data_IF_205759351904
#
_entry.id   IF_205759351904
#
_cell.length_a   1.000
_cell.length_b   1.000
_cell.length_c   1.000
_cell.angle_alpha   90.00
_cell.angle_beta   90.00
_cell.angle_gamma   90.00
#
_symmetry.space_group_name_H-M   'P 1'
#
loop_
_entity.id
_entity.type
_entity.pdbx_description
1 polymer ?
#
# COMPACT_ATOMS: atom_id res chain seq x y z
N UNK A 1 -52.86 -70.54 -59.94
CA UNK A 1 -53.68 -69.41 -60.55
C UNK A 1 -54.66 -68.88 -59.37
N UNK A 2 -54.93 -67.87 -59.67
CA UNK A 2 -56.12 -67.09 -58.95
C UNK A 2 -56.82 -67.55 -57.68
N UNK A 3 -56.54 -67.11 -56.47
CA UNK A 3 -57.97 -67.02 -55.60
C UNK A 3 -57.62 -66.96 -54.13
N UNK A 4 -58.04 -66.03 -53.17
CA UNK A 4 -59.68 -65.06 -53.34
C UNK A 4 -59.00 -64.83 -51.89
N UNK A 5 -58.85 -63.09 -51.26
CA UNK A 5 -59.83 -62.18 -50.74
C UNK A 5 -60.10 -61.70 -49.97
N UNK A 6 -59.86 -61.07 -49.33
CA UNK A 6 -60.61 -59.91 -47.97
C UNK A 6 -61.38 -60.43 -46.86
N UNK A 7 -61.12 -60.18 -45.67
CA UNK A 7 -61.60 -58.93 -45.12
C UNK A 7 -60.87 -58.60 -43.61
N UNK A 8 -61.10 -56.77 -43.42
CA UNK A 8 -61.53 -56.48 -42.56
C UNK A 8 -61.20 -56.29 -40.90
N UNK A 9 -60.77 -56.61 -39.79
CA UNK A 9 -61.29 -54.87 -39.10
C UNK A 9 -60.15 -54.67 -37.93
N UNK A 10 -60.40 -53.17 -37.88
CA UNK A 10 -59.76 -52.46 -36.54
C UNK A 10 -59.82 -52.82 -35.20
N UNK A 11 -58.78 -52.77 -34.75
CA UNK A 11 -58.65 -51.65 -33.54
C UNK A 11 -57.46 -52.04 -32.27
N UNK A 12 -57.10 -50.70 -32.06
CA UNK A 12 -56.50 -50.11 -30.76
C UNK A 12 -56.71 -50.52 -30.17
N UNK A 13 -55.82 -50.60 -28.79
CA UNK A 13 -54.53 -50.01 -27.98
C UNK A 13 -54.44 -50.16 -26.70
N UNK A 14 -52.96 -50.60 -26.02
CA UNK A 14 -52.57 -49.63 -24.87
C UNK A 14 -51.60 -50.15 -24.51
N UNK A 15 -49.92 -49.79 -24.38
CA UNK A 15 -49.09 -50.25 -23.78
C UNK A 15 -49.12 -49.79 -22.49
N UNK A 16 -48.70 -50.60 -21.26
CA UNK A 16 -47.93 -50.20 -20.29
C UNK A 16 -46.22 -50.17 -20.51
N UNK A 17 -45.14 -49.37 -20.03
CA UNK A 17 -44.16 -49.07 -20.27
C UNK A 17 -43.51 -50.06 -18.85
N UNK A 18 -42.01 -50.50 -19.00
CA UNK A 18 -41.34 -50.55 -18.08
C UNK A 18 -40.83 -49.04 -17.93
N UNK A 19 -40.53 -48.21 -16.98
CA UNK A 19 -39.70 -47.04 -16.20
C UNK A 19 -39.15 -46.64 -15.21
N UNK A 20 -39.06 -48.19 -14.48
CA UNK A 20 -39.32 -47.79 -12.82
C UNK A 20 -37.64 -48.53 -12.79
N UNK A 21 -36.56 -49.12 -13.31
CA UNK A 21 -35.54 -49.10 -13.12
C UNK A 21 -34.70 -48.45 -13.63
N UNK A 22 -34.46 -47.66 -14.66
CA UNK A 22 -33.46 -46.38 -14.96
C UNK A 22 -33.94 -45.31 -13.95
N UNK A 23 -35.10 -45.07 -13.74
CA UNK A 23 -35.62 -43.96 -12.77
C UNK A 23 -34.67 -43.43 -11.35
N UNK A 24 -34.45 -45.08 -11.01
CA UNK A 24 -34.23 -45.54 -9.38
C UNK A 24 -32.54 -45.28 -9.26
N UNK A 25 -31.65 -45.79 -10.25
CA UNK A 25 -30.56 -45.84 -10.96
C UNK A 25 -30.02 -44.22 -11.04
N UNK A 26 -30.53 -43.21 -11.56
CA UNK A 26 -30.82 -41.65 -12.23
C UNK A 26 -30.75 -40.84 -10.30
N UNK A 27 -31.82 -41.51 -9.49
CA UNK A 27 -32.38 -40.80 -8.68
C UNK A 27 -30.45 -40.72 -7.23
N UNK A 28 -30.85 -41.94 -7.50
CA UNK A 28 -28.96 -42.26 -6.58
C UNK A 28 -28.22 -41.63 -6.93
N UNK A 29 -27.59 -40.89 -7.96
CA UNK A 29 -26.42 -39.87 -8.63
C UNK A 29 -26.80 -38.87 -8.58
N UNK A 30 -28.13 -38.38 -8.01
CA UNK A 30 -28.70 -37.24 -7.30
C UNK A 30 -28.22 -36.82 -5.86
N UNK A 31 -28.31 -38.12 -5.26
CA UNK A 31 -28.24 -38.00 -3.43
C UNK A 31 -26.60 -38.04 -3.40
N UNK A 32 -26.05 -38.25 -4.18
CA UNK A 32 -24.46 -38.00 -3.83
C UNK A 32 -24.24 -36.63 -3.13
N UNK A 33 -23.53 -36.41 -2.07
CA UNK A 33 -23.43 -35.08 -1.28
C UNK A 33 -22.41 -34.74 -2.30
N UNK A 34 -22.74 -33.53 -2.82
CA UNK A 34 -21.29 -32.71 -3.35
C UNK A 34 -20.72 -32.80 -1.89
N UNK A 35 -19.99 -33.61 -2.33
CA UNK A 35 -18.51 -33.20 -0.69
C UNK A 35 -18.10 -31.98 -0.96
N UNK A 36 -18.53 -30.95 -0.52
CA UNK A 36 -17.80 -29.65 0.45
C UNK A 36 -16.34 -30.18 0.05
N UNK A 37 -15.61 -29.77 -1.09
CA UNK A 37 -14.20 -29.41 -1.32
C UNK A 37 -14.19 -29.01 0.23
N UNK A 38 -13.56 -30.24 1.28
CA UNK A 38 -13.03 -29.67 2.31
C UNK A 38 -11.95 -28.59 1.68
N UNK A 39 -11.89 -27.01 2.11
CA UNK A 39 -11.41 -26.33 1.84
C UNK A 39 -10.06 -26.28 2.68
N UNK A 40 -8.98 -27.33 2.53
CA UNK A 40 -7.73 -27.68 3.26
C UNK A 40 -7.16 -26.02 3.44
N UNK A 41 -7.52 -25.61 4.77
CA UNK A 41 -6.66 -24.72 5.11
C UNK A 41 -5.25 -24.45 5.39
N UNK A 42 -4.71 -25.63 4.68
CA UNK A 42 -3.45 -26.43 5.33
C UNK A 42 -2.77 -26.50 3.86
N UNK A 43 -1.73 -25.56 4.31
CA UNK A 43 -0.39 -25.60 3.40
C UNK A 43 0.08 -26.68 2.84
N UNK A 44 -0.44 -26.77 1.35
CA UNK A 44 0.15 -28.20 0.55
C UNK A 44 1.26 -28.68 0.65
N UNK A 45 2.44 -27.71 0.89
CA UNK A 45 3.81 -27.84 1.32
C UNK A 45 4.05 -27.05 2.39
N UNK A 46 5.10 -27.66 3.60
CA UNK A 46 5.35 -26.98 4.63
C UNK A 46 6.87 -27.47 5.09
N UNK A 47 7.79 -26.15 4.38
CA UNK A 47 8.94 -27.02 4.56
C UNK A 47 9.80 -26.45 5.99
N UNK A 48 10.32 -26.08 6.76
CA UNK A 48 11.53 -25.68 7.58
C UNK A 48 12.16 -24.96 7.10
N UNK A 49 12.88 -24.33 7.99
CA UNK A 49 14.43 -23.36 7.58
C UNK A 49 15.24 -24.87 7.61
N UNK A 50 15.36 -25.52 7.90
CA UNK A 50 16.29 -26.68 7.69
C UNK A 50 16.18 -27.38 6.11
N UNK A 51 14.70 -28.15 5.71
CA UNK A 51 14.60 -28.13 4.61
C UNK A 51 15.29 -27.13 3.41
N UNK A 52 14.82 -25.90 3.89
CA UNK A 52 15.23 -24.78 2.91
C UNK A 52 16.43 -24.97 2.38
N UNK A 53 17.55 -25.15 3.82
CA UNK A 53 18.77 -24.87 3.38
C UNK A 53 19.12 -26.02 2.65
N UNK A 54 18.78 -27.13 3.15
CA UNK A 54 19.21 -28.64 2.75
C UNK A 54 18.70 -28.79 1.24
N UNK A 55 17.88 -28.14 0.64
CA UNK A 55 17.23 -28.07 -0.75
C UNK A 55 17.54 -27.07 -1.09
N UNK A 56 18.79 -25.93 -1.12
CA UNK A 56 19.55 -24.90 -1.45
C UNK A 56 17.73 -23.82 -2.39
N UNK A 57 17.03 -23.84 -1.14
CA UNK A 57 15.90 -22.92 -1.87
C UNK A 57 15.95 -21.86 -1.24
N UNK A 58 16.91 -22.00 -0.06
CA UNK A 58 17.27 -19.97 0.87
C UNK A 58 18.33 -19.99 0.63
N UNK A 59 18.84 -19.36 0.21
CA UNK A 59 20.26 -18.30 0.82
C UNK A 59 20.26 -17.75 1.81
N UNK A 60 20.71 -17.67 3.02
CA UNK A 60 20.83 -17.02 4.27
C UNK A 60 21.87 -15.85 3.62
N UNK A 61 21.83 -15.03 4.60
CA UNK A 61 22.69 -13.67 3.66
C UNK A 61 23.11 -13.83 5.24
N UNK A 62 24.86 -13.65 5.01
CA UNK A 62 25.41 -14.16 6.15
C UNK A 62 25.70 -13.06 7.22
N UNK A 63 25.77 -11.88 6.71
CA UNK A 63 25.48 -10.32 7.08
C UNK A 63 24.65 -10.05 8.25
N UNK A 64 23.76 -10.84 8.65
CA UNK A 64 22.57 -11.08 8.89
C UNK A 64 23.06 -11.16 10.52
N UNK A 65 23.94 -11.60 11.17
CA UNK A 65 24.43 -12.20 12.56
C UNK A 65 24.63 -10.77 13.01
N UNK A 66 24.87 -9.90 12.80
CA UNK A 66 25.55 -8.67 13.28
C UNK A 66 24.59 -7.60 14.17
N UNK A 67 22.74 -8.24 14.11
CA UNK A 67 22.21 -7.35 14.54
C UNK A 67 21.63 -6.21 14.09
N UNK A 68 21.80 -6.12 12.70
CA UNK A 68 21.69 -4.55 11.76
C UNK A 68 20.36 -4.77 11.50
N UNK A 69 19.14 -4.64 12.59
CA UNK A 69 18.02 -5.05 11.52
C UNK A 69 17.17 -4.35 10.31
N UNK A 70 17.80 -5.26 9.05
CA UNK A 70 17.32 -5.03 7.80
C UNK A 70 15.58 -4.40 7.64
N UNK A 71 15.40 -2.96 7.41
CA UNK A 71 13.67 -2.54 7.11
C UNK A 71 13.67 -2.25 5.61
N UNK A 72 14.82 -1.94 4.99
CA UNK A 72 14.65 -1.22 3.69
C UNK A 72 15.32 -1.63 2.39
N UNK A 73 14.67 -2.27 1.82
CA UNK A 73 14.98 -2.80 0.38
C UNK A 73 14.53 -2.09 -0.55
N UNK A 74 15.66 -1.96 -1.72
CA UNK A 74 15.71 -1.14 -3.00
C UNK A 74 16.46 -2.62 -4.10
N UNK A 75 15.80 -2.43 -4.88
CA UNK A 75 15.73 -3.60 -6.25
C UNK A 75 15.94 -2.55 -7.10
N UNK A 76 17.33 -3.01 -7.53
CA UNK A 76 17.88 -2.43 -9.20
C UNK A 76 18.10 -3.69 -9.99
N UNK A 77 16.95 -3.85 -10.90
CA UNK A 77 17.44 -4.93 -11.81
C UNK A 77 17.96 -4.60 -13.28
N UNK A 78 18.01 -3.46 -13.50
CA UNK A 78 18.69 -3.36 -14.55
C UNK A 78 20.35 -3.58 -13.91
N UNK A 79 21.01 -3.05 -12.79
CA UNK A 79 22.76 -3.19 -12.54
C UNK A 79 22.31 -4.99 -11.88
N UNK A 80 21.65 -5.67 -12.15
CA UNK A 80 21.48 -6.69 -10.66
C UNK A 80 21.68 -6.90 -9.74
N UNK A 81 21.00 -5.60 -9.03
CA UNK A 81 21.75 -5.52 -7.47
C UNK A 81 20.63 -5.26 -6.46
N UNK A 82 20.83 -5.53 -5.28
CA UNK A 82 20.06 -5.42 -4.39
C UNK A 82 20.52 -4.50 -2.89
N UNK A 83 20.36 -3.12 -2.62
CA UNK A 83 20.62 -2.56 -1.61
C UNK A 83 19.82 -2.61 -0.16
N UNK A 84 20.12 -2.97 0.75
CA UNK A 84 19.18 -2.72 1.75
C UNK A 84 20.12 -1.58 2.50
N UNK A 85 18.96 -1.10 3.11
CA UNK A 85 19.06 -0.48 4.25
C UNK A 85 18.83 -0.97 5.70
N UNK A 86 19.61 -0.88 6.56
CA UNK A 86 19.80 -1.26 7.65
C UNK A 86 20.13 -0.58 9.31
N UNK A 87 20.42 -0.70 10.18
CA UNK A 87 20.84 0.19 11.50
C UNK A 87 22.24 0.58 10.64
N UNK A 88 22.58 2.02 10.86
CA UNK A 88 24.08 2.46 10.84
C UNK A 88 24.48 2.24 9.41
N UNK A 89 24.22 1.13 8.82
CA UNK A 89 24.85 0.62 7.44
C UNK A 89 23.72 0.62 6.33
N UNK A 90 24.56 0.54 4.71
CA UNK A 90 23.70 0.42 3.77
C UNK A 90 24.44 -0.39 2.89
N UNK A 91 23.77 -1.84 2.64
CA UNK A 91 24.56 -2.83 1.92
C UNK A 91 24.20 -2.98 0.48
N UNK A 92 24.82 -3.13 -0.67
CA UNK A 92 24.99 -3.87 -1.68
C UNK A 92 25.41 -5.05 -2.10
N UNK A 93 24.14 -5.46 -2.31
CA UNK A 93 24.43 -6.87 -2.56
C UNK A 93 24.40 -7.41 -4.16
N UNK A 94 24.82 -8.65 -4.42
CA UNK A 94 24.58 -9.13 -5.78
C UNK A 94 23.18 -9.94 -5.96
N UNK A 95 22.16 -9.85 -6.86
CA UNK A 95 21.16 -10.80 -7.27
C UNK A 95 21.64 -11.78 -7.35
N UNK A 96 22.87 -12.41 -7.67
CA UNK A 96 23.41 -13.93 -8.41
C UNK A 96 23.57 -14.46 -6.98
N UNK A 97 24.70 -14.19 -6.46
CA UNK A 97 24.86 -14.12 -4.88
C UNK A 97 25.06 -13.78 -3.96
N UNK A 98 24.33 -12.94 -3.03
CA UNK A 98 23.91 -12.16 -1.68
C UNK A 98 25.47 -12.23 -1.07
N UNK A 99 26.17 -13.31 -1.21
CA UNK A 99 27.58 -13.34 -0.28
C UNK A 99 28.42 -13.16 -0.75
N UNK A 100 28.85 -13.10 -2.16
CA UNK A 100 29.71 -12.59 -2.52
C UNK A 100 30.05 -10.99 -3.05
N UNK A 101 31.44 -10.65 -3.11
CA UNK A 101 31.72 -8.76 -3.08
C UNK A 101 30.30 -8.31 -2.30
N UNK A 102 30.33 -8.33 -1.37
CA UNK A 102 29.44 -7.49 -0.52
C UNK A 102 30.15 -6.18 -0.21
N UNK A 103 29.72 -5.03 -0.61
CA UNK A 103 29.85 -3.71 -0.39
C UNK A 103 28.86 -3.40 0.54
N UNK A 104 29.90 -2.39 1.75
CA UNK A 104 28.90 -1.83 3.15
C UNK A 104 29.31 -0.42 3.19
N UNK A 105 28.28 0.57 2.81
CA UNK A 105 28.28 2.07 4.12
C UNK A 105 28.21 2.18 5.46
N UNK A 106 28.91 2.68 5.96
CA UNK A 106 28.61 2.82 7.64
C UNK A 106 29.02 4.54 7.26
N UNK A 107 27.11 4.38 7.74
CA UNK A 107 26.79 5.65 8.23
C UNK A 107 26.13 6.02 9.47
N UNK A 108 26.58 6.15 10.78
CA UNK A 108 25.95 6.34 11.65
C UNK A 108 25.56 8.05 11.82
N UNK A 109 24.41 7.36 13.12
CA UNK A 109 24.23 8.91 13.98
C UNK A 109 25.59 9.74 14.21
N UNK A 110 26.04 10.70 14.40
CA UNK A 110 26.49 11.50 15.03
C UNK A 110 26.53 11.37 16.70
N UNK A 111 28.02 11.45 17.47
CA UNK A 111 28.03 11.27 18.87
C UNK A 111 27.33 12.07 19.69
N UNK A 112 26.73 13.48 19.15
CA UNK A 112 26.30 14.51 19.84
C UNK A 112 24.72 14.31 19.61
N UNK A 113 24.16 13.56 18.58
CA UNK A 113 22.58 13.88 18.40
C UNK A 113 22.45 11.91 19.30
N UNK A 114 23.77 11.03 19.42
CA UNK A 114 23.31 10.02 20.13
C UNK A 114 22.91 10.32 21.54
N UNK A 115 23.66 11.04 21.70
CA UNK A 115 23.52 11.57 23.39
C UNK A 115 22.61 12.79 23.68
N UNK A 116 22.12 13.03 22.38
CA UNK A 116 21.12 14.42 22.88
C UNK A 116 19.61 12.91 22.59
N UNK A 117 19.57 11.90 21.93
CA UNK A 117 18.95 10.92 21.94
C UNK A 117 18.28 10.52 23.17
N UNK A 118 19.66 9.85 23.69
CA UNK A 118 19.73 9.37 25.20
C UNK A 118 19.13 10.44 26.06
N UNK A 119 19.31 11.40 26.36
CA UNK A 119 18.70 12.66 27.24
C UNK A 119 17.23 12.98 27.21
N UNK A 120 16.86 12.16 26.00
CA UNK A 120 15.87 12.37 25.97
C UNK A 120 14.74 10.73 26.06
N UNK A 121 15.47 10.15 26.80
CA UNK A 121 15.06 8.94 27.56
C UNK A 121 14.52 7.70 26.13
N UNK A 122 15.17 7.49 25.23
CA UNK A 122 15.01 6.80 24.02
C UNK A 122 16.24 5.49 24.32
N UNK A 123 15.73 4.38 23.90
CA UNK A 123 16.86 3.71 23.98
C UNK A 123 18.06 3.36 23.07
N UNK A 124 19.32 2.86 23.98
CA UNK A 124 20.16 2.90 23.27
C UNK A 124 20.94 2.25 22.39
N UNK A 125 19.73 0.94 22.29
CA UNK A 125 20.44 -0.03 20.99
C UNK A 125 19.49 -0.33 20.19
N UNK A 126 17.90 0.30 20.71
CA UNK A 126 16.70 -0.15 19.26
C UNK A 126 16.56 1.07 18.95
N UNK A 127 16.48 2.51 19.21
CA UNK A 127 16.15 3.86 18.89
C UNK A 127 17.27 4.68 18.84
N UNK A 128 18.31 4.81 19.39
CA UNK A 128 19.82 5.81 19.14
C UNK A 128 20.63 5.43 18.28
N UNK A 129 19.88 5.27 17.01
CA UNK A 129 21.27 4.94 15.90
C UNK A 129 20.20 5.61 14.62
N UNK A 130 21.27 5.59 13.29
CA UNK A 130 20.48 5.61 12.22
C UNK A 130 19.99 4.32 11.48
N UNK A 131 18.79 4.28 11.53
CA UNK A 131 18.20 3.55 10.88
C UNK A 131 17.75 3.58 9.45
N UNK A 132 18.23 3.62 8.36
CA UNK A 132 18.08 3.46 6.99
C UNK A 132 16.96 3.33 6.77
N UNK A 133 15.69 4.28 6.24
CA UNK A 133 14.20 4.41 5.91
C UNK A 133 14.07 4.37 4.80
N UNK A 134 14.61 5.46 3.78
CA UNK A 134 14.21 5.57 3.02
C UNK A 134 15.73 5.10 1.52
N UNK A 135 15.85 4.53 0.60
CA UNK A 135 16.31 4.10 -0.47
C UNK A 135 15.71 4.58 -1.78
N UNK A 136 15.79 5.17 -2.45
CA UNK A 136 14.99 5.65 -3.46
C UNK A 136 15.76 5.81 -5.06
N UNK A 137 15.52 5.75 -6.19
CA UNK A 137 16.24 5.55 -6.80
C UNK A 137 16.00 6.96 -7.29
N UNK A 138 17.07 8.01 -7.20
CA UNK A 138 17.60 9.64 -7.94
C UNK A 138 16.97 9.85 -9.41
N UNK A 139 18.01 8.96 -9.91
CA UNK A 139 18.94 9.58 -11.11
C UNK A 139 19.54 8.53 -11.33
N UNK A 140 20.08 8.24 -12.73
CA UNK A 140 20.55 6.87 -13.17
C UNK A 140 22.33 6.93 -12.50
N UNK A 141 22.31 7.58 -11.51
CA UNK A 141 24.00 7.71 -11.28
C UNK A 141 23.85 7.38 -9.99
N UNK A 142 22.56 8.11 -9.17
CA UNK A 142 22.23 8.51 -7.53
C UNK A 142 21.34 7.47 -7.21
N UNK A 143 21.50 6.81 -5.56
CA UNK A 143 20.17 6.77 -5.08
C UNK A 143 20.38 7.91 -3.81
N UNK A 144 18.96 7.95 -3.91
CA UNK A 144 18.09 9.15 -2.17
C UNK A 144 18.46 8.58 -1.61
N UNK A 145 19.12 8.42 -0.52
CA UNK A 145 18.85 7.90 0.95
C UNK A 145 18.47 8.82 2.45
N UNK A 146 17.67 8.25 3.10
CA UNK A 146 17.92 8.73 4.60
C UNK A 146 17.58 7.74 5.50
N UNK A 147 17.96 8.25 6.69
CA UNK A 147 17.83 7.48 8.08
C UNK A 147 17.67 8.06 9.30
N UNK A 148 17.02 7.68 10.11
CA UNK A 148 16.06 8.50 11.72
C UNK A 148 17.47 9.04 12.26
N UNK A 149 18.75 9.26 11.93
CA UNK A 149 19.87 9.71 12.71
C UNK A 149 20.12 10.31 14.40
N UNK A 150 19.24 9.05 14.74
CA UNK A 150 19.13 8.99 16.32
C UNK A 150 17.99 9.92 16.75
N UNK A 151 16.78 9.70 15.96
CA UNK A 151 15.79 11.02 16.17
C UNK A 151 16.30 12.16 15.59
N UNK A 152 17.40 12.56 14.53
CA UNK A 152 17.32 13.53 14.24
C UNK A 152 17.33 13.42 12.75
N UNK A 153 16.32 13.16 11.67
CA UNK A 153 16.37 12.73 10.73
C UNK A 153 17.33 12.71 9.37
N UNK A 154 18.09 12.78 8.62
CA UNK A 154 19.28 13.43 7.77
C UNK A 154 18.98 12.47 6.62
N UNK A 155 19.02 12.89 5.89
CA UNK A 155 19.33 12.55 4.06
C UNK A 155 20.78 12.74 3.16
N UNK A 156 21.15 12.16 2.11
CA UNK A 156 22.08 12.41 1.55
C UNK A 156 21.92 11.50 -0.04
N UNK A 157 22.96 11.62 -0.69
CA UNK A 157 22.86 10.60 -2.11
C UNK A 157 24.42 9.89 -1.81
N UNK A 158 23.23 8.41 -2.65
CA UNK A 158 24.90 7.65 -2.96
C UNK A 158 24.93 7.56 -4.52
N UNK A 159 26.17 7.80 -4.45
CA UNK A 159 26.63 7.56 -6.07
C UNK A 159 27.12 6.09 -6.47
N UNK A 160 26.14 5.57 -7.43
CA UNK A 160 26.72 3.99 -8.03
C UNK A 160 27.61 3.88 -9.18
N UNK A 161 27.89 5.44 -9.73
CA UNK A 161 28.41 5.73 -11.16
C UNK A 161 27.49 5.02 -12.17
N UNK A 162 27.75 5.21 -13.30
CA UNK A 162 27.27 4.50 -14.84
C UNK A 162 27.16 3.20 -14.67
N UNK A 163 25.93 2.72 -15.17
CA UNK A 163 25.37 0.97 -15.51
C UNK A 163 27.19 0.25 -16.09
N UNK A 164 27.25 0.74 -16.94
CA UNK A 164 28.15 0.33 -17.51
C UNK A 164 29.75 0.55 -17.54
N UNK A 165 30.01 0.79 -15.60
CA UNK A 165 31.13 1.10 -15.47
C UNK A 165 31.13 0.33 -14.29
N UNK A 166 32.46 0.39 -13.21
CA UNK A 166 32.85 -0.58 -12.34
C UNK A 166 31.67 0.33 -10.84
N UNK A 167 31.31 -0.27 -10.42
CA UNK A 167 30.10 0.01 -9.27
C UNK A 167 31.21 1.07 -8.18
N UNK A 168 30.89 2.25 -7.86
CA UNK A 168 31.52 3.73 -6.88
C UNK A 168 30.90 2.91 -5.27
N UNK A 169 29.55 2.95 -5.24
CA UNK A 169 29.09 2.92 -4.23
C UNK A 169 29.60 3.54 -3.20
N UNK A 170 29.67 4.83 -3.03
CA UNK A 170 29.99 6.10 -2.42
C UNK A 170 28.90 6.56 -1.35
N UNK A 171 28.98 7.41 -0.61
CA UNK A 171 27.72 8.59 0.48
C UNK A 171 28.31 9.66 -0.15
N UNK A 172 27.81 10.73 -0.83
CA UNK A 172 28.16 12.16 -0.37
C UNK A 172 27.32 12.90 1.17
N UNK A 173 28.78 12.59 1.83
CA UNK A 173 28.80 13.37 3.44
C UNK A 173 29.06 14.87 3.52
N UNK A 174 29.03 15.61 2.32
CA UNK A 174 29.22 16.94 2.42
C UNK A 174 28.08 17.58 2.02
N UNK A 175 27.31 17.03 1.22
CA UNK A 175 25.61 17.74 1.00
C UNK A 175 24.73 16.72 1.74
N UNK A 176 24.88 16.86 3.30
CA UNK A 176 23.55 16.06 3.48
C UNK A 176 22.66 17.01 3.79
N UNK A 177 21.69 16.63 4.04
CA UNK A 177 20.15 17.16 3.62
C UNK A 177 19.15 16.87 5.02
N UNK A 178 18.57 17.79 5.81
CA UNK A 178 17.48 17.57 6.75
C UNK A 178 16.53 16.32 6.11
N UNK A 179 16.15 15.72 6.44
CA UNK A 179 15.54 14.47 6.51
C UNK A 179 13.82 14.33 6.90
N UNK A 180 13.48 15.51 7.90
CA UNK A 180 11.94 16.13 8.50
C UNK A 180 11.27 16.13 7.37
N UNK A 181 10.17 15.10 8.07
CA UNK A 181 9.29 15.29 6.69
C UNK A 181 9.72 14.47 5.54
N UNK A 182 10.90 13.51 5.84
CA UNK A 182 11.04 12.48 4.49
C UNK A 182 11.37 11.67 5.14
N UNK A 183 11.93 11.57 6.34
CA UNK A 183 11.99 10.21 6.69
C UNK A 183 11.88 10.39 8.56
N UNK A 184 10.89 9.38 9.07
CA UNK A 184 10.71 9.36 10.93
C UNK A 184 11.92 9.57 11.49
N UNK A 185 11.52 9.83 12.22
CA UNK A 185 12.06 9.93 13.80
C UNK A 185 12.58 9.14 14.61
N UNK A 186 11.34 8.11 14.93
CA UNK A 186 11.51 6.50 15.37
C UNK A 186 11.37 5.54 14.26
N UNK A 187 12.04 4.62 14.53
CA UNK A 187 12.82 3.66 13.64
C UNK A 187 11.66 2.68 13.21
N UNK A 188 10.61 2.90 14.61
CA UNK A 188 9.35 1.80 14.83
C UNK A 188 8.00 2.70 14.03
N UNK A 189 8.41 3.68 13.91
CA UNK A 189 7.08 4.73 12.99
C UNK A 189 6.56 4.02 11.66
N UNK A 190 5.62 3.81 11.52
CA UNK A 190 5.21 3.32 10.03
C UNK A 190 4.95 4.60 8.86
N UNK A 191 5.36 4.36 7.64
CA UNK A 191 6.23 4.97 6.69
C UNK A 191 6.31 4.68 5.17
N UNK A 192 5.94 5.81 4.26
CA UNK A 192 5.69 5.14 3.13
C UNK A 192 6.18 6.23 2.13
N UNK A 193 7.26 5.95 1.67
CA UNK A 193 7.75 7.20 0.25
C UNK A 193 8.09 6.45 -0.81
N UNK A 194 7.97 7.14 -2.18
CA UNK A 194 8.15 6.97 -3.47
C UNK A 194 9.05 8.35 -4.10
N UNK A 195 9.96 7.97 -5.05
CA UNK A 195 10.66 8.99 -6.20
C UNK A 195 9.73 8.76 -7.27
N UNK A 196 9.68 10.16 -7.47
CA UNK A 196 9.42 9.63 -9.21
C UNK A 196 9.93 11.48 -9.79
N UNK A 197 10.31 11.46 -10.97
CA UNK A 197 10.75 12.77 -11.63
C UNK A 197 11.59 14.09 -10.80
N UNK A 198 12.32 13.01 -9.93
CA UNK A 198 13.39 13.65 -9.01
C UNK A 198 12.47 14.44 -7.90
N UNK A 199 11.36 14.42 -7.96
CA UNK A 199 10.57 14.76 -6.58
C UNK A 199 10.70 13.65 -5.50
N UNK A 200 10.60 13.63 -4.03
CA UNK A 200 9.91 12.49 -3.55
C UNK A 200 8.77 12.94 -2.82
N UNK A 201 8.31 12.25 -2.64
CA UNK A 201 6.98 11.97 -1.84
C UNK A 201 6.80 11.10 -0.83
N UNK A 202 6.23 11.50 0.42
CA UNK A 202 6.68 11.00 1.60
C UNK A 202 5.32 11.29 2.58
N UNK A 203 5.04 10.08 3.39
CA UNK A 203 4.38 10.31 4.08
C UNK A 203 4.54 9.73 5.34
N UNK A 204 4.78 10.69 6.49
CA UNK A 204 5.59 10.50 7.65
C UNK A 204 5.23 11.35 9.03
N UNK A 205 5.79 11.12 10.05
CA UNK A 205 5.59 12.12 11.11
C UNK A 205 6.50 13.17 10.76
N UNK A 206 5.44 14.10 11.39
CA UNK A 206 6.09 15.53 11.33
C UNK A 206 6.92 16.17 12.66
N UNK A 207 6.85 15.34 13.44
CA UNK A 207 7.61 15.92 14.97
C UNK A 207 8.34 14.39 15.39
N UNK A 208 8.68 14.95 16.39
CA UNK A 208 9.30 13.75 17.38
C UNK A 208 8.67 13.11 17.94
N UNK A 209 7.56 13.37 18.51
CA UNK A 209 6.62 12.53 19.23
C UNK A 209 6.03 11.56 18.40
N UNK A 210 5.54 11.81 17.06
CA UNK A 210 5.33 11.32 16.07
C UNK A 210 3.45 11.64 16.24
N UNK A 211 3.22 12.71 16.89
CA UNK A 211 1.58 12.72 16.65
C UNK A 211 0.99 13.28 15.81
N UNK A 212 1.69 14.06 15.26
CA UNK A 212 1.47 14.81 13.86
C UNK A 212 1.77 14.51 12.82
N UNK A 213 0.89 13.90 11.76
CA UNK A 213 1.45 13.22 10.29
C UNK A 213 1.09 14.15 9.58
N UNK A 214 2.19 14.10 7.94
CA UNK A 214 1.90 14.91 6.65
C UNK A 214 2.19 13.77 5.31
N UNK A 215 1.91 14.08 4.67
CA UNK A 215 2.24 13.69 3.33
C UNK A 215 2.48 14.90 2.02
N UNK A 216 3.51 14.95 1.95
CA UNK A 216 4.66 16.34 1.18
C UNK A 216 4.91 15.45 0.02
N UNK A 217 5.63 16.21 -0.62
CA UNK A 217 6.21 16.67 -1.74
C UNK A 217 7.73 17.63 -1.71
N UNK A 218 8.65 16.64 -1.84
CA UNK A 218 10.21 17.70 -1.86
C UNK A 218 10.77 17.41 -2.42
N UNK A 219 12.09 17.80 -2.69
CA UNK A 219 13.23 17.76 -3.84
C UNK A 219 12.79 18.08 -4.96
N UNK A 220 12.87 17.78 -6.50
CA UNK A 220 12.69 18.50 -7.62
C UNK A 220 13.77 18.47 -8.43
N UNK A 221 14.02 19.10 -9.88
CA UNK A 221 14.93 19.46 -10.59
C UNK A 221 15.11 21.28 -10.17
N UNK A 222 16.55 21.28 -10.53
CA UNK A 222 16.62 22.91 -9.73
C UNK A 222 16.22 23.75 -10.25
N UNK A 223 15.49 24.00 -11.11
CA UNK A 223 14.26 24.58 -11.65
C UNK A 223 13.07 24.98 -10.65
N UNK A 224 12.36 23.75 -10.62
CA UNK A 224 11.09 23.27 -9.52
C UNK A 224 11.36 23.03 -8.65
N UNK A 225 12.01 22.97 -7.46
CA UNK A 225 11.95 22.92 -6.01
C UNK A 225 10.97 23.56 -5.28
N UNK A 226 9.63 22.48 -5.58
CA UNK A 226 8.79 23.38 -4.97
C UNK A 226 8.05 22.21 -3.85
N UNK A 227 7.93 22.78 -2.64
CA UNK A 227 7.50 22.10 -1.05
C UNK A 227 6.27 22.04 -1.18
N UNK A 228 5.11 20.77 -1.05
CA UNK A 228 3.77 21.06 -0.76
C UNK A 228 3.75 20.45 0.41
N UNK A 229 2.79 20.33 0.82
CA UNK A 229 2.33 19.23 2.04
C UNK A 229 0.55 19.22 3.06
N UNK A 230 0.73 18.33 3.28
CA UNK A 230 -1.17 18.30 4.24
C UNK A 230 -1.04 19.25 4.93
N UNK A 231 -2.21 19.87 5.19
CA UNK A 231 -2.71 20.54 6.18
C UNK A 231 -2.65 20.24 8.02
N UNK A 232 -1.95 20.87 8.25
CA UNK A 232 -2.34 20.39 9.95
C UNK A 232 -3.07 21.00 10.75
N UNK A 233 -3.92 21.87 10.63
CA UNK A 233 -4.65 22.82 11.42
C UNK A 233 -5.97 21.95 11.59
N UNK A 234 -6.02 21.00 9.91
CA UNK A 234 -7.83 20.34 10.02
C UNK A 234 -7.77 18.77 10.43
N UNK A 235 -7.88 18.56 11.10
CA UNK A 235 -7.91 16.71 11.22
C UNK A 235 -8.77 15.89 10.38
N UNK A 236 -9.45 16.39 9.61
CA UNK A 236 -9.98 16.03 8.10
C UNK A 236 -9.37 15.86 6.91
N UNK A 237 -7.91 16.21 7.06
CA UNK A 237 -6.87 15.65 6.32
C UNK A 237 -6.72 14.39 6.90
N UNK A 238 -5.51 14.47 7.56
CA UNK A 238 -5.37 13.11 8.12
C UNK A 238 -5.13 13.08 9.81
N UNK A 239 -5.65 12.10 10.37
CA UNK A 239 -5.96 11.89 11.93
C UNK A 239 -5.07 11.11 12.28
N UNK A 240 -3.69 11.14 12.70
CA UNK A 240 -2.88 10.25 13.29
C UNK A 240 -2.53 9.07 12.40
N UNK A 241 -2.78 9.89 10.92
CA UNK A 241 -2.24 8.75 10.24
C UNK A 241 -0.76 7.69 10.17
N UNK A 242 -1.13 6.35 10.14
CA UNK A 242 -0.14 5.33 9.70
C UNK A 242 0.24 5.31 8.42
N UNK A 243 1.11 5.52 7.82
CA UNK A 243 1.36 5.61 6.06
C UNK A 243 2.19 3.98 6.12
N UNK A 244 1.17 3.41 4.69
CA UNK A 244 2.09 1.56 4.78
C UNK A 244 2.62 1.90 3.02
N UNK A 245 2.25 2.54 2.37
CA UNK A 245 2.52 2.57 0.94
C UNK A 245 1.85 3.86 0.02
N UNK A 246 2.97 4.04 -0.85
CA UNK A 246 3.08 5.17 -2.01
C UNK A 246 3.69 4.90 -3.52
N UNK A 247 2.59 4.75 -3.83
CA UNK A 247 2.49 4.66 -5.46
C UNK A 247 2.16 5.55 -6.25
N UNK A 248 3.22 5.86 -7.69
CA UNK A 248 2.63 6.64 -8.85
C UNK A 248 2.00 5.69 -9.99
N UNK A 249 0.87 6.17 -10.12
CA UNK A 249 0.07 5.37 -10.94
C UNK A 249 -1.27 6.04 -12.04
N UNK A 250 -0.68 6.26 -13.61
CA UNK A 250 -0.83 6.73 -14.23
C UNK A 250 -2.18 6.80 -14.51
N UNK A 251 -3.49 7.72 -15.03
CA UNK A 251 -4.80 7.69 -14.59
C UNK A 251 -5.54 7.18 -16.29
N UNK A 252 -4.69 7.75 -17.49
CA UNK A 252 -4.56 7.96 -18.68
C UNK A 252 -3.28 7.79 -19.13
N UNK A 253 -3.18 8.09 -20.66
CA UNK A 253 -2.27 7.64 -21.41
C UNK A 253 -1.82 9.35 -21.31
N UNK A 254 -2.37 10.20 -20.89
CA UNK A 254 -1.56 11.63 -20.90
C UNK A 254 -0.63 11.42 -18.96
N UNK A 255 0.72 11.98 -19.34
CA UNK A 255 1.40 11.64 -17.87
C UNK A 255 0.94 13.09 -17.17
N UNK A 256 0.00 14.23 -17.46
CA UNK A 256 -0.51 14.88 -16.87
C UNK A 256 -0.87 14.58 -15.88
N UNK A 257 -1.79 13.64 -16.35
CA UNK A 257 -3.00 13.12 -15.46
C UNK A 257 -2.59 12.04 -14.59
N UNK A 258 -1.51 12.08 -14.24
CA UNK A 258 -0.56 10.91 -13.33
C UNK A 258 -1.18 11.62 -11.83
N UNK A 259 -1.21 10.23 -11.08
CA UNK A 259 -2.02 10.64 -9.91
C UNK A 259 -0.59 9.88 -8.83
N UNK A 260 -0.46 10.13 -7.78
CA UNK A 260 0.39 9.42 -6.52
C UNK A 260 -0.93 9.23 -5.59
N UNK A 261 -1.14 7.42 -5.23
CA UNK A 261 -1.92 7.52 -4.39
C UNK A 261 -1.17 6.88 -3.46
N UNK A 262 -1.75 6.81 -2.11
CA UNK A 262 -1.32 6.42 -0.89
C UNK A 262 -1.82 5.83 -0.16
N UNK A 263 -1.72 4.71 0.39
CA UNK A 263 -2.13 3.72 1.45
C UNK A 263 -2.02 4.13 2.74
N UNK A 264 -3.24 3.95 3.88
CA UNK A 264 -2.70 4.44 5.27
C UNK A 264 -3.70 3.76 5.91
N UNK A 265 -3.57 3.50 7.44
CA UNK A 265 -4.79 3.80 8.01
C UNK A 265 -4.92 4.73 9.28
N UNK A 266 -5.54 5.27 9.52
CA UNK A 266 -5.96 6.82 10.34
C UNK A 266 -7.08 6.41 11.45
N UNK A 267 -7.32 7.09 12.60
CA UNK A 267 -7.94 7.47 13.66
C UNK A 267 -9.34 7.77 13.07
N UNK A 268 -11.01 6.95 13.15
CA UNK A 268 -11.96 7.79 12.94
C UNK A 268 -12.62 8.27 14.14
N UNK A 269 -13.55 9.49 14.39
CA UNK A 269 -13.56 9.88 15.62
C UNK A 269 -15.27 10.11 15.04
N UNK A 270 -16.19 9.43 15.30
CA UNK A 270 -17.41 9.56 14.86
C UNK A 270 -17.47 10.34 16.10
N UNK A 271 -18.41 11.52 16.34
CA UNK A 271 -19.16 12.40 17.61
C UNK A 271 -20.31 11.42 18.29
N UNK A 272 -20.58 10.86 17.29
CA UNK A 272 -21.81 9.97 18.27
C UNK A 272 -21.54 8.73 19.05
N UNK A 273 -20.23 8.08 18.84
CA UNK A 273 -20.00 7.22 19.85
C UNK A 273 -18.52 7.47 20.56
N UNK A 274 -18.40 7.28 21.75
CA UNK A 274 -17.03 7.35 22.20
C UNK A 274 -16.03 6.55 21.47
N UNK A 275 -16.05 5.47 20.85
CA UNK A 275 -15.07 4.88 20.36
C UNK A 275 -14.66 5.10 19.20
N UNK A 276 -12.91 5.07 19.52
CA UNK A 276 -11.93 5.31 18.50
C UNK A 276 -12.15 4.32 17.81
N UNK A 277 -12.59 3.99 16.45
CA UNK A 277 -12.39 3.19 15.06
C UNK A 277 -10.77 3.64 14.26
N UNK A 278 -9.63 2.65 14.61
CA UNK A 278 -9.12 2.38 13.14
C UNK A 278 -9.82 2.32 11.57
N UNK A 279 -9.41 3.39 10.49
CA UNK A 279 -10.19 2.89 9.51
C UNK A 279 -8.94 3.17 8.06
N UNK A 280 -9.03 2.13 7.38
CA UNK A 280 -8.13 1.97 6.13
C UNK A 280 -8.59 2.69 5.01
N UNK A 281 -7.62 3.67 4.25
CA UNK A 281 -7.57 4.64 3.40
C UNK A 281 -6.96 4.08 2.53
N UNK A 282 -7.46 5.02 1.45
CA UNK A 282 -6.57 5.02 -0.14
C UNK A 282 -6.56 6.69 -0.37
N UNK A 283 -6.01 7.34 -0.23
CA UNK A 283 -5.68 8.91 -1.13
C UNK A 283 -4.99 8.92 -2.53
N UNK A 284 -5.38 10.08 -2.90
CA UNK A 284 -4.64 10.63 -4.06
C UNK A 284 -4.58 11.67 -4.11
N UNK A 285 -3.09 12.44 -4.85
CA UNK A 285 -2.73 13.56 -5.35
C UNK A 285 -2.30 13.45 -6.65
N UNK A 286 -2.80 14.73 -7.64
CA UNK A 286 -2.00 14.89 -8.81
C UNK A 286 -0.42 15.05 -8.69
N UNK A 287 -0.10 14.62 -9.40
CA UNK A 287 1.43 14.85 -9.93
C UNK A 287 1.94 16.33 -9.67
N UNK A 288 1.50 16.42 -10.74
CA UNK A 288 1.57 18.44 -11.23
C UNK A 288 0.58 19.38 -10.40
N UNK A 289 0.15 18.94 -8.99
CA UNK A 289 -0.29 19.84 -8.14
C UNK A 289 0.40 20.65 -7.68
N UNK A 290 0.75 22.10 -7.75
CA UNK A 290 1.34 22.99 -7.43
C UNK A 290 1.05 23.99 -6.26
N UNK A 291 -0.53 23.72 -5.70
CA UNK A 291 -0.60 23.96 -4.04
C UNK A 291 -1.58 25.20 -5.24
N UNK A 292 -2.02 26.29 -3.94
CA UNK A 292 -2.80 26.75 -4.66
C UNK A 292 -2.47 28.89 -4.24
N UNK A 293 -2.75 29.24 -5.60
CA UNK A 293 -2.03 30.63 -5.71
C UNK A 293 -2.57 31.72 -4.21
N UNK A 294 -3.76 31.73 -3.40
CA UNK A 294 -4.05 32.72 -2.45
C UNK A 294 -4.80 31.32 -0.97
N UNK A 295 -5.37 31.05 -1.44
CA UNK A 295 -5.85 30.07 -0.29
C UNK A 295 -4.97 28.51 -0.38
N UNK A 296 -4.49 27.38 0.76
CA UNK A 296 -4.01 26.76 0.33
C UNK A 296 -2.69 26.64 -0.25
N UNK A 297 -1.54 28.02 0.04
CA UNK A 297 -0.22 27.94 -0.63
C UNK A 297 0.49 27.26 0.26
N UNK A 298 1.52 26.54 -0.85
CA UNK A 298 2.39 25.41 -0.41
C UNK A 298 1.35 24.03 -0.24
N UNK A 299 0.18 24.37 -0.30
CA UNK A 299 -0.73 23.21 0.48
C UNK A 299 -1.47 21.86 -1.05
N UNK A 300 -1.41 20.63 -1.09
CA UNK A 300 -2.41 20.11 -1.77
C UNK A 300 -3.62 20.72 -1.95
N UNK A 301 -4.36 20.89 -3.53
CA UNK A 301 -5.16 20.85 -3.95
C UNK A 301 -5.97 20.35 -4.63
N UNK A 302 -5.17 19.01 -4.91
CA UNK A 302 -5.81 17.93 -5.41
C UNK A 302 -6.18 16.82 -4.38
N UNK A 303 -5.54 16.88 -3.16
CA UNK A 303 -5.54 15.69 -2.02
C UNK A 303 -7.19 15.18 -1.80
N UNK A 304 -7.57 13.74 -2.18
CA UNK A 304 -8.80 13.40 -1.90
C UNK A 304 -8.22 12.06 -0.96
N UNK A 305 -9.60 11.46 -0.01
CA UNK A 305 -9.45 10.04 0.40
C UNK A 305 -10.64 9.55 0.29
N UNK A 306 -10.45 8.57 0.46
CA UNK A 306 -11.62 7.14 0.74
C UNK A 306 -10.74 5.90 1.65
N UNK A 307 -12.36 5.77 1.84
CA UNK A 307 -12.52 4.02 2.95
C UNK A 307 -12.27 3.18 1.89
N UNK A 308 -11.33 2.46 2.52
CA UNK A 308 -11.57 1.36 1.95
C UNK A 308 -11.56 -0.10 3.05
N UNK A 309 -12.74 -0.32 2.77
CA UNK A 309 -13.52 -1.44 3.52
C UNK A 309 -13.23 -2.65 3.23
N UNK A 310 -12.70 -3.88 3.82
CA UNK A 310 -12.49 -5.06 3.79
C UNK A 310 -13.06 -5.83 5.01
N UNK A 311 -14.37 -6.45 4.26
CA UNK A 311 -15.76 -7.20 5.38
C UNK A 311 -16.03 -8.36 4.89
N UNK A 312 -16.24 -9.25 5.86
CA UNK A 312 -16.70 -10.40 5.17
C UNK A 312 -18.52 -10.46 6.14
N UNK A 313 -19.85 -10.66 5.24
CA UNK A 313 -20.46 -10.39 6.00
C UNK A 313 -21.12 -11.76 6.69
N UNK A 314 -21.31 -11.63 8.26
CA UNK A 314 -21.93 -12.68 9.02
C UNK A 314 -22.75 -13.54 8.77
N UNK A 315 -23.50 -14.16 9.03
CA UNK A 315 -25.05 -15.03 9.33
C UNK A 315 -26.13 -14.31 10.01
N UNK A 316 -25.24 -13.37 11.01
CA UNK A 316 -26.88 -12.60 11.17
C UNK A 316 -26.88 -11.14 11.11
N UNK A 317 -26.10 -10.96 9.67
CA UNK A 317 -25.76 -9.18 9.01
C UNK A 317 -25.09 -8.62 9.84
N UNK A 318 -24.12 -8.54 10.87
CA UNK A 318 -23.56 -8.22 11.60
C UNK A 318 -22.06 -8.34 10.38
N UNK A 319 -21.47 -7.61 10.20
CA UNK A 319 -20.03 -7.54 8.94
C UNK A 319 -18.71 -7.86 10.08
N UNK A 320 -18.48 -8.66 9.75
CA UNK A 320 -17.06 -8.59 10.42
C UNK A 320 -15.89 -7.57 9.54
N UNK A 321 -15.23 -6.74 10.46
CA UNK A 321 -14.59 -5.42 9.13
C UNK A 321 -12.65 -5.72 9.41
N UNK A 322 -12.16 -5.86 8.84
CA UNK A 322 -10.93 -5.71 8.45
C UNK A 322 -10.14 -4.39 8.34
N UNK A 323 -10.19 -3.79 9.55
CA UNK A 323 -9.28 -1.97 9.17
C UNK A 323 -8.22 -1.98 9.43
N UNK A 324 -7.38 -2.80 10.36
CA UNK A 324 -5.97 -2.10 10.26
C UNK A 324 -4.91 -2.67 8.77
N UNK A 325 -4.92 -1.94 7.73
CA UNK A 325 -3.43 -2.30 7.25
C UNK A 325 -2.63 -2.26 7.20
N UNK A 326 -2.22 -3.30 6.83
CA UNK A 326 -0.84 -3.20 6.72
C UNK A 326 -0.08 -3.88 5.57
N UNK A 327 1.60 -3.32 5.27
CA UNK A 327 2.08 -3.84 4.06
C UNK A 327 2.08 -5.41 3.43
N UNK A 328 1.79 -5.12 2.61
CA UNK A 328 1.93 -6.60 1.81
C UNK A 328 3.52 -6.81 1.53
N UNK A 329 4.24 -7.46 1.87
CA UNK A 329 6.12 -7.84 1.20
C UNK A 329 6.29 -8.67 0.16
N UNK A 330 4.74 -9.04 -0.43
CA UNK A 330 4.77 -8.99 -2.09
C UNK A 330 3.97 -7.98 -2.80
N UNK A 331 4.77 -7.68 -3.87
CA UNK A 331 4.39 -5.97 -4.43
C UNK A 331 3.62 -7.21 -5.62
N UNK A 332 2.64 -7.27 -5.21
CA UNK A 332 1.33 -7.68 -6.68
C UNK A 332 0.73 -6.13 -7.00
N UNK A 333 1.32 -5.34 -7.23
CA UNK A 333 0.61 -4.32 -7.86
C UNK A 333 0.99 -4.35 -9.23
N UNK A 334 0.08 -5.01 -9.99
CA UNK A 334 0.07 -4.93 -11.32
C UNK A 334 -1.05 -3.27 -11.58
N UNK A 335 -0.81 -2.39 -12.80
CA UNK A 335 -1.26 -1.33 -12.83
C UNK A 335 -2.81 -1.65 -12.85
N UNK A 336 -3.44 -2.72 -12.82
CA UNK A 336 -4.81 -3.09 -12.68
C UNK A 336 -5.82 -3.24 -11.65
N UNK A 337 -4.47 -3.77 -10.25
CA UNK A 337 -5.49 -4.20 -9.50
C UNK A 337 -4.03 -3.86 -8.09
N UNK A 338 -4.61 -3.63 -6.80
CA UNK A 338 -3.79 -3.46 -5.79
C UNK A 338 -4.52 -4.31 -4.76
N UNK A 339 -3.63 -5.30 -4.85
CA UNK A 339 -3.68 -6.22 -3.23
C UNK A 339 -2.98 -5.87 -1.59
N UNK A 340 -3.94 -5.85 -0.92
CA UNK A 340 -3.39 -5.13 0.68
C UNK A 340 -3.82 -6.23 1.65
N UNK A 341 -2.85 -6.69 2.55
CA UNK A 341 -3.14 -7.59 3.77
C UNK A 341 -3.91 -6.51 4.61
N UNK A 342 -5.11 -6.58 5.24
CA UNK A 342 -5.83 -6.35 6.34
C UNK A 342 -5.70 -7.18 7.47
N UNK A 343 -6.15 -6.90 8.71
CA UNK A 343 -5.98 -7.63 9.89
C UNK A 343 -7.05 -7.12 11.24
N UNK A 344 -7.41 -8.06 11.81
CA UNK A 344 -8.42 -8.22 12.99
C UNK A 344 -7.44 -9.03 14.25
N UNK A 345 -8.10 -8.58 15.46
CA UNK A 345 -7.77 -9.98 16.61
C UNK A 345 -7.82 -11.35 15.81
N UNK A 346 -6.87 -11.68 16.19
CA UNK A 346 -6.49 -13.01 15.66
C UNK A 346 -6.46 -13.51 14.08
N UNK A 347 -6.74 -12.26 13.33
CA UNK A 347 -7.05 -12.86 12.26
C UNK A 347 -6.37 -11.65 10.97
N UNK A 348 -6.40 -12.53 9.74
CA UNK A 348 -5.72 -11.62 8.65
C UNK A 348 -6.57 -11.84 7.44
N UNK A 349 -6.86 -10.62 6.59
CA UNK A 349 -7.56 -11.02 5.37
C UNK A 349 -6.74 -9.74 4.18
N UNK A 350 -6.95 -10.84 3.26
CA UNK A 350 -6.28 -10.15 1.67
C UNK A 350 -7.02 -9.71 1.21
N UNK A 351 -7.56 -8.31 0.85
CA UNK A 351 -8.60 -7.56 0.08
C UNK A 351 -7.96 -7.20 -1.46
N UNK A 352 -8.35 -7.04 -2.62
CA UNK A 352 -7.90 -7.19 -3.64
C UNK A 352 -8.79 -6.22 -4.18
N UNK A 353 -8.25 -4.73 -4.67
CA UNK A 353 -9.61 -3.58 -4.71
C UNK A 353 -8.97 -2.85 -6.73
N UNK A 354 -9.74 -3.19 -7.29
CA UNK A 354 -9.37 -2.92 -8.51
C UNK A 354 -9.49 -0.88 -8.85
N UNK A 355 -8.38 -0.69 -9.40
CA UNK A 355 -8.31 0.59 -9.76
C UNK A 355 -9.60 1.43 -10.19
N UNK A 356 -10.30 0.83 -10.83
CA UNK A 356 -11.43 1.24 -11.72
C UNK A 356 -12.54 1.63 -10.41
N UNK A 357 -12.56 1.38 -9.67
CA UNK A 357 -13.33 0.93 -8.55
C UNK A 357 -12.83 1.98 -7.87
N UNK A 358 -11.73 2.13 -7.19
CA UNK A 358 -10.87 3.53 -6.82
C UNK A 358 -11.03 4.56 -7.53
N UNK A 359 -10.78 5.26 -8.45
CA UNK A 359 -11.48 5.87 -9.42
C UNK A 359 -13.08 6.53 -9.57
N UNK A 360 -13.69 5.45 -9.62
CA UNK A 360 -15.42 5.42 -9.58
C UNK A 360 -15.18 6.28 -8.36
N UNK A 361 -15.00 5.74 -7.02
CA UNK A 361 -15.16 6.41 -6.00
C UNK A 361 -14.90 7.75 -6.31
N UNK A 362 -13.50 8.17 -6.47
CA UNK A 362 -12.68 9.45 -6.13
C UNK A 362 -13.48 10.61 -7.28
N UNK A 363 -14.64 9.86 -8.35
CA UNK A 363 -15.16 10.68 -9.33
C UNK A 363 -16.88 10.35 -9.03
N UNK A 364 -17.28 10.29 -7.70
CA UNK A 364 -18.22 9.84 -6.74
C UNK A 364 -18.42 11.20 -6.07
N UNK A 365 -19.67 11.40 -5.50
CA UNK A 365 -20.22 12.45 -4.20
C UNK A 365 -18.83 12.62 -3.45
N UNK A 366 -18.78 14.03 -2.74
CA UNK A 366 -17.79 14.22 -1.67
C UNK A 366 -18.78 13.80 -0.58
N UNK A 367 -17.99 13.44 0.80
CA UNK A 367 -18.54 13.89 2.30
C UNK A 367 -18.88 14.89 2.48
N UNK A 368 -20.03 15.24 3.60
CA UNK A 368 -19.47 16.82 4.07
C UNK A 368 -20.37 16.62 5.26
N UNK A 369 -19.85 17.79 6.17
CA UNK A 369 -20.37 17.93 7.52
C UNK A 369 -20.99 19.56 7.46
N UNK A 370 -21.93 19.87 8.00
CA UNK A 370 -22.43 21.32 7.70
C UNK A 370 -21.96 22.15 9.22
N UNK A 371 -21.75 21.03 10.40
CA UNK A 371 -20.53 21.31 11.70
C UNK A 371 -19.71 20.10 11.96
N UNK A 372 -19.04 20.73 13.11
CA UNK A 372 -18.77 19.51 13.70
C UNK A 372 -19.11 18.62 14.75
N UNK A 373 -20.16 18.62 14.83
CA UNK A 373 -21.23 18.32 15.42
C UNK A 373 -22.33 17.41 14.81
N UNK A 374 -21.76 17.50 13.74
CA UNK A 374 -23.08 17.09 12.68
C UNK A 374 -22.39 15.49 11.60
N UNK A 375 -23.68 14.90 11.45
CA UNK A 375 -23.05 13.35 10.55
C UNK A 375 -22.22 13.50 9.17
N UNK A 376 -21.01 12.78 8.98
CA UNK A 376 -21.09 12.60 7.61
C UNK A 376 -22.21 12.44 6.88
N UNK A 377 -22.44 13.15 5.95
CA UNK A 377 -23.50 12.89 5.02
C UNK A 377 -23.21 13.19 3.27
N UNK A 378 -24.03 12.96 2.22
CA UNK A 378 -23.29 13.15 1.14
C UNK A 378 -23.45 14.38 0.79
N UNK A 379 -22.85 15.40 -0.04
CA UNK A 379 -22.46 16.32 -0.52
C UNK A 379 -23.41 16.93 -1.98
N UNK A 380 -24.80 17.00 -1.42
CA UNK A 380 -25.77 17.25 -2.53
C UNK A 380 -25.92 18.86 -3.26
N UNK A 381 -24.86 19.54 -3.33
CA UNK A 381 -25.24 21.10 -3.30
C UNK A 381 -23.98 20.92 -4.62
N UNK A 382 -23.78 21.75 -5.47
CA UNK A 382 -23.29 21.79 -6.62
C UNK A 382 -21.32 22.12 -6.72
N UNK A 383 -21.19 21.09 -7.29
CA UNK A 383 -19.74 20.94 -7.21
C UNK A 383 -18.98 21.63 -8.45
N UNK A 384 -17.69 22.56 -7.84
CA UNK A 384 -17.56 23.97 -8.23
C UNK A 384 -16.41 23.21 -9.48
N UNK A 385 -16.25 23.67 -10.77
CA UNK A 385 -15.85 23.86 -11.95
C UNK A 385 -14.15 24.55 -11.46
N UNK A 386 -12.85 24.09 -12.19
CA UNK A 386 -12.82 22.45 -12.30
C UNK A 386 -13.54 21.84 -10.85
N UNK A 387 -13.62 20.58 -11.01
CA UNK A 387 -13.45 19.93 -10.54
C UNK A 387 -12.67 19.46 -9.13
N UNK A 388 -12.90 19.87 -7.49
CA UNK A 388 -11.86 19.19 -6.78
C UNK A 388 -10.91 17.86 -6.89
N UNK A 389 -9.99 17.81 -6.77
CA UNK A 389 -9.31 16.31 -7.26
C UNK A 389 -8.60 16.36 -8.48
N UNK A 390 -8.94 16.92 -9.67
CA UNK A 390 -8.68 17.12 -10.83
C UNK A 390 -7.69 18.38 -11.05
N UNK A 391 -7.08 17.84 -12.12
CA UNK A 391 -5.46 19.05 -12.40
C UNK A 391 -6.54 20.42 -13.21
N UNK A 392 -6.41 21.40 -12.87
CA UNK A 392 -6.94 22.43 -13.66
C UNK A 392 -6.30 23.67 -12.99
N UNK A 393 -5.50 25.02 -13.77
CA UNK A 393 -5.32 25.99 -13.55
C UNK A 393 -6.92 27.12 -13.12
N UNK A 394 -6.54 27.21 -11.55
CA UNK A 394 -7.21 28.58 -10.90
C UNK A 394 -8.64 28.29 -10.88
N UNK A 395 -9.36 28.36 -9.96
CA UNK A 395 -9.83 28.15 -8.74
C UNK A 395 -10.28 27.25 -8.04
N UNK A 396 -9.90 27.62 -6.47
CA UNK A 396 -9.95 26.72 -5.77
C UNK A 396 -11.44 27.34 -4.40
N UNK A 397 -12.30 25.37 -4.03
CA UNK A 397 -12.88 26.46 -3.47
C UNK A 397 -13.13 25.31 -2.49
N UNK A 398 -13.19 25.66 -1.34
CA UNK A 398 -13.21 24.35 0.08
C UNK A 398 -14.35 23.12 -0.18
N UNK A 399 -13.47 21.78 -0.32
CA UNK A 399 -14.59 20.69 -0.45
C UNK A 399 -13.82 20.16 1.10
N UNK A 400 -15.10 19.57 1.88
CA UNK A 400 -14.12 18.73 2.39
C UNK A 400 -13.81 17.24 1.67
N UNK A 401 -12.73 16.89 1.61
CA UNK A 401 -12.16 15.80 1.13
C UNK A 401 -12.44 14.41 1.43
N UNK A 402 -13.49 13.83 0.93
CA UNK A 402 -14.13 12.50 1.45
C UNK A 402 -14.88 12.09 0.06
N UNK A 403 -14.31 10.43 -0.43
CA UNK A 403 -15.44 10.05 -1.18
C UNK A 403 -16.44 8.79 -0.30
N UNK A 404 -16.76 8.13 -1.09
CA UNK A 404 -18.04 6.75 -0.30
C UNK A 404 -16.78 5.57 -0.23
N UNK A 405 -17.24 4.45 0.23
CA UNK A 405 -15.78 3.19 0.70
C UNK A 405 -16.19 2.59 -0.27
N UNK A 406 -14.72 1.54 -0.76
CA UNK A 406 -14.33 1.08 -1.64
C UNK A 406 -14.54 -0.53 -1.64
N UNK A 407 -15.12 -1.11 -1.95
CA UNK A 407 -15.39 -2.77 -1.43
C UNK A 407 -14.33 -3.73 -2.37
N UNK A 408 -13.87 -4.70 -1.63
CA UNK A 408 -12.43 -5.12 -2.58
C UNK A 408 -13.35 -6.26 -3.61
N UNK A 409 -12.89 -6.39 -4.49
CA UNK A 409 -13.77 -7.70 -5.34
C UNK A 409 -13.00 -9.12 -5.01
N UNK A 410 -11.69 -9.04 -4.13
CA UNK A 410 -11.69 -10.66 -3.65
C UNK A 410 -11.37 -10.25 -2.18
N UNK A 411 -11.42 -11.40 -1.29
CA UNK A 411 -11.06 -11.86 0.36
C UNK A 411 -10.32 -12.75 0.16
N UNK A 412 -9.36 -13.35 0.86
CA UNK A 412 -8.60 -14.06 1.20
C UNK A 412 -8.63 -14.20 2.61
N UNK A 413 -8.92 -15.02 3.50
CA UNK A 413 -8.36 -15.36 5.09
C UNK A 413 -7.89 -16.20 5.35
N UNK A 414 -7.04 -15.75 6.33
CA UNK A 414 -5.78 -16.74 6.82
C UNK A 414 -6.41 -16.55 8.30
N UNK A 415 -6.28 -17.81 8.22
CA UNK A 415 -6.53 -18.16 10.29
C UNK A 415 -5.46 -19.20 10.92
#
# INVERSE_FOLDING_TARGET
MNARKDSRENSRMRSFKAPHVCTLLSLVMLFLPVTGTSKQNIPRLKLSYKDLLLSNSCIPFLGSVEGFDFRTLLLDEERGRLLIGAKDHIFLLSLVDLNKNVKKIYWPASKEKVEVCKLAGKDVQTECANFIRVLQPYNRTHVYVCGTGAFHPICGYIELGIHKEEIVFRLDTQNLESGRLKCPFDPHQPFASVMTDEYLYAGTASDFLGKDTALTRSLGPSHDHHYIRTDISEHYWLNGAKFIGTYPIPDTYNPDDDKIYFFFREISQDSSTSDKAILSRVGRICKNDMGGQRSLINKWTTFLKARLVCSIPGPEGADTYFDELRKNSGQCSDLTHTSFILSVFKGSAVCVYSMADIRAVFNGPYAHKESVDHRWVQYEGRIPYPRPGTVSVSLIIYFYFYSMAIIPYFIFLNG
#
